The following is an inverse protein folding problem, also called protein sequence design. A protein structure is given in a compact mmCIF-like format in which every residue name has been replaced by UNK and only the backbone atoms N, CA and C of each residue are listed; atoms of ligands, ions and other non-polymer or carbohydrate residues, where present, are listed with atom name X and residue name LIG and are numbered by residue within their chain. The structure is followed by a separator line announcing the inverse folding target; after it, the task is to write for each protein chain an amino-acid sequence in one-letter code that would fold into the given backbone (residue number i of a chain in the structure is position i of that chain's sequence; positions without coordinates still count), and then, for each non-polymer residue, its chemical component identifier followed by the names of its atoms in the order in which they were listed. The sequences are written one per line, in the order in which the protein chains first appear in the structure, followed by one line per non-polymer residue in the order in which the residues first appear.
data_IF_046697896383
#
_entry.id   IF_046697896383
#
_cell.length_a   1.000
_cell.length_b   1.000
_cell.length_c   1.000
_cell.angle_alpha   90.00
_cell.angle_beta   90.00
_cell.angle_gamma   90.00
#
_symmetry.space_group_name_H-M   'P 1'
#
loop_
_entity.id
_entity.type
_entity.pdbx_description
1 polymer ?
#
# COMPACT_ATOMS: atom_id res chain seq x y z
N UNK A 1 11.05 -25.11 -3.83
CA UNK A 1 10.85 -24.02 -4.31
C UNK A 1 9.41 -23.68 -4.88
N UNK A 2 8.55 -22.21 -4.40
CA UNK A 2 7.35 -22.46 -5.31
C UNK A 2 6.84 -22.78 -6.28
N UNK A 3 5.15 -23.45 -6.62
CA UNK A 3 4.78 -23.84 -7.35
C UNK A 3 4.30 -23.06 -8.98
N UNK A 4 4.21 -21.51 -8.06
CA UNK A 4 4.31 -20.42 -9.39
C UNK A 4 4.32 -19.42 -9.23
N UNK A 5 3.98 -18.15 -9.93
CA UNK A 5 4.60 -16.73 -9.88
C UNK A 5 3.75 -16.26 -8.03
N UNK A 6 2.45 -16.54 -8.03
CA UNK A 6 1.49 -16.05 -7.11
C UNK A 6 1.72 -16.59 -5.34
N UNK A 7 2.70 -18.19 -6.04
CA UNK A 7 3.13 -19.15 -4.90
C UNK A 7 4.69 -17.79 -4.12
N UNK A 8 5.33 -17.04 -5.33
CA UNK A 8 6.32 -17.29 -5.03
C UNK A 8 6.46 -15.23 -4.61
N UNK A 9 5.20 -14.75 -4.90
CA UNK A 9 5.35 -13.31 -4.50
C UNK A 9 4.76 -13.64 -3.01
N UNK A 10 3.84 -14.81 -2.81
CA UNK A 10 3.10 -14.32 -1.53
C UNK A 10 4.47 -15.27 -0.48
N UNK A 11 5.18 -15.73 -0.70
CA UNK A 11 6.38 -15.92 0.17
C UNK A 11 7.45 -15.58 0.06
N UNK A 12 7.45 -14.75 -1.17
CA UNK A 12 8.77 -13.35 -0.77
C UNK A 12 8.00 -12.25 -0.06
N UNK A 13 6.60 -11.86 0.00
CA UNK A 13 6.23 -10.57 0.83
C UNK A 13 6.25 -11.81 2.06
N UNK A 14 6.41 -12.66 2.39
CA UNK A 14 6.17 -12.97 4.08
C UNK A 14 7.22 -12.36 4.63
N UNK A 15 8.49 -13.33 3.87
CA UNK A 15 9.68 -13.07 4.25
C UNK A 15 10.50 -11.77 4.48
N UNK A 16 9.87 -10.63 3.66
CA UNK A 16 10.18 -9.67 3.53
C UNK A 16 9.42 -8.29 4.90
N UNK A 17 8.08 -8.93 5.21
CA UNK A 17 7.49 -8.07 6.50
C UNK A 17 8.57 -8.57 7.63
N UNK A 18 8.84 -10.45 7.45
CA UNK A 18 9.80 -10.52 8.82
C UNK A 18 11.07 -9.66 8.84
N UNK A 19 11.79 -9.99 7.51
CA UNK A 19 13.25 -8.98 7.36
C UNK A 19 13.11 -7.76 8.08
N UNK A 20 11.95 -6.93 7.67
CA UNK A 20 11.84 -5.36 7.98
C UNK A 20 10.85 -5.17 8.88
N UNK A 21 10.71 -5.98 10.41
CA UNK A 21 9.67 -5.98 11.00
C UNK A 21 9.91 -4.28 11.36
N UNK A 22 8.45 -3.47 11.69
CA UNK A 22 8.38 -2.34 12.19
C UNK A 22 9.47 -1.04 11.85
N UNK A 23 9.45 -1.45 10.27
CA UNK A 23 10.05 -0.24 9.18
C UNK A 23 9.00 0.50 8.64
N UNK A 24 7.65 -0.80 8.82
CA UNK A 24 6.71 0.15 7.73
C UNK A 24 6.15 -0.20 6.47
N UNK A 25 7.32 -1.40 5.87
CA UNK A 25 7.59 -1.63 4.64
C UNK A 25 5.76 -2.75 3.76
N UNK A 26 5.33 -3.10 5.09
CA UNK A 26 4.12 -3.80 4.41
C UNK A 26 3.31 -3.10 3.30
N UNK A 27 2.56 -2.10 3.59
CA UNK A 27 1.88 -1.09 3.16
C UNK A 27 2.55 -0.98 1.43
N UNK A 28 3.51 -0.99 1.36
CA UNK A 28 4.56 -0.37 0.04
C UNK A 28 4.39 -1.72 -0.63
N UNK A 29 4.97 -2.67 -0.14
CA UNK A 29 5.19 -3.71 -1.09
C UNK A 29 4.03 -4.27 -0.83
N UNK A 30 2.71 -4.45 -0.43
CA UNK A 30 1.60 -5.18 -0.79
C UNK A 30 1.25 -4.29 -2.03
N UNK A 31 1.46 -2.59 -2.10
CA UNK A 31 0.63 -1.82 -3.01
C UNK A 31 1.59 -2.33 -4.29
N UNK A 32 2.73 -2.53 -4.45
CA UNK A 32 3.68 -2.86 -5.50
C UNK A 32 3.28 -4.32 -6.04
N UNK A 33 2.78 -5.41 -5.38
CA UNK A 33 2.56 -6.72 -6.18
C UNK A 33 0.82 -6.22 -6.16
N UNK A 34 -0.01 -4.79 -6.13
CA UNK A 34 -1.37 -5.05 -6.17
C UNK A 34 -2.01 -5.97 -5.45
N UNK A 35 -1.60 -6.28 -4.17
CA UNK A 35 -2.28 -6.85 -3.20
C UNK A 35 -3.02 -6.38 -1.69
N UNK A 36 -3.29 -4.71 -1.99
CA UNK A 36 -3.33 -4.11 -0.75
C UNK A 36 -4.97 -4.58 0.03
N UNK A 37 -5.53 -5.30 -0.81
CA UNK A 37 -6.79 -5.93 -0.53
C UNK A 37 -6.54 -7.02 0.17
N UNK A 38 -5.83 -7.36 0.63
CA UNK A 38 -5.32 -9.18 1.08
C UNK A 38 -4.69 -8.40 2.66
N UNK A 39 -4.74 -6.94 3.11
CA UNK A 39 -4.18 -6.56 4.27
C UNK A 39 -5.14 -6.51 5.44
N UNK A 40 -5.15 -6.79 6.82
CA UNK A 40 -5.87 -7.16 7.36
C UNK A 40 -6.73 -5.42 8.44
N UNK A 41 -7.84 -5.61 7.87
CA UNK A 41 -8.92 -4.59 7.94
C UNK A 41 -9.11 -4.41 10.26
N UNK A 42 -9.42 -3.33 10.35
CA UNK A 42 -9.56 -3.66 11.26
C UNK A 42 -11.00 -3.40 11.98
N UNK A 43 -11.99 -2.81 10.86
CA UNK A 43 -13.11 -3.19 10.56
C UNK A 43 -13.46 -3.27 9.24
N UNK A 44 -15.01 -4.06 8.81
CA UNK A 44 -15.52 -4.22 7.37
C UNK A 44 -15.51 -3.05 6.70
N UNK A 45 -15.91 -1.90 7.39
CA UNK A 45 -16.15 -0.78 6.79
C UNK A 45 -15.02 0.32 6.65
N UNK A 46 -13.78 -0.16 6.80
CA UNK A 46 -12.52 0.23 6.80
C UNK A 46 -12.07 0.20 5.51
N UNK A 47 -11.23 1.07 4.72
CA UNK A 47 -10.71 1.29 3.59
C UNK A 47 -9.29 1.32 3.80
N UNK A 48 -8.15 0.50 2.78
CA UNK A 48 -6.45 0.75 2.37
C UNK A 48 -6.37 1.82 1.56
N UNK A 49 -5.96 2.57 1.51
CA UNK A 49 -5.82 3.90 0.72
C UNK A 49 -4.46 3.40 -0.29
N UNK A 50 -4.79 3.52 -1.53
CA UNK A 50 -3.45 3.39 -2.56
C UNK A 50 -2.43 4.61 -2.40
N UNK A 51 -2.99 5.78 -1.78
CA UNK A 51 -1.87 6.78 -1.67
C UNK A 51 -2.20 7.29 -0.72
N UNK A 52 -0.78 8.25 -0.08
CA UNK A 52 -1.90 9.44 0.98
C UNK A 52 -2.12 10.55 0.13
N UNK A 53 -2.69 10.77 0.94
CA UNK A 53 -3.67 12.34 0.26
C UNK A 53 -2.83 13.44 0.14
N UNK A 54 -2.94 14.49 -1.29
CA UNK A 54 -2.45 15.60 -0.94
C UNK A 54 -2.98 16.79 -0.20
N UNK A 55 -2.38 17.78 1.12
CA UNK A 55 -2.81 18.37 1.29
C UNK A 55 -3.40 19.38 0.61
N UNK A 56 -4.50 20.44 1.31
CA UNK A 56 -4.88 21.34 0.43
C UNK A 56 -4.08 22.24 0.45
N UNK A 57 -2.83 23.00 0.90
CA UNK A 57 -2.16 23.76 0.84
C UNK A 57 -1.50 23.58 -0.64
N UNK A 58 -1.25 22.42 -0.71
CA UNK A 58 0.06 22.11 -1.95
C UNK A 58 -0.97 22.25 -3.07
N UNK A 59 -2.05 21.58 -3.04
CA UNK A 59 -3.02 22.05 -4.05
C UNK A 59 -3.68 23.61 -4.53
N UNK A 60 -3.75 24.05 -3.25
CA UNK A 60 -3.71 25.89 -3.87
C UNK A 60 -2.35 26.10 -4.24
N UNK A 61 -1.40 26.33 -3.90
CA UNK A 61 0.15 26.46 -4.13
C UNK A 61 0.44 26.69 -5.58
N UNK A 62 -0.41 25.12 -5.90
CA UNK A 62 -0.72 24.80 -7.68
C UNK A 62 -1.38 25.45 -8.50
N UNK A 63 -2.43 25.96 -7.98
CA UNK A 63 -3.76 26.76 -8.23
C UNK A 63 -4.44 25.50 -9.06
N UNK A 64 -4.63 24.25 -8.57
CA UNK A 64 -5.36 23.31 -8.64
C UNK A 64 -6.45 23.06 -8.05
N UNK A 65 -7.92 22.38 -8.73
CA UNK A 65 -9.03 22.39 -7.69
C UNK A 65 -8.85 21.18 -6.73
N UNK A 66 -8.75 21.32 -5.40
CA UNK A 66 -9.00 20.86 -4.38
C UNK A 66 -10.08 19.64 -3.98
N UNK A 67 -9.86 18.01 -4.00
CA UNK A 67 -9.10 17.41 -3.67
C UNK A 67 -7.94 17.34 -5.15
N UNK A 68 -6.62 17.40 -4.95
CA UNK A 68 -5.77 17.58 -6.32
C UNK A 68 -5.85 15.95 -5.87
N UNK A 69 -5.22 15.63 -7.50
CA UNK A 69 -4.31 14.21 -7.72
C UNK A 69 -3.00 14.32 -8.43
N UNK A 70 -2.35 13.40 -8.71
CA UNK A 70 -1.29 13.31 -9.70
C UNK A 70 -1.82 12.57 -10.79
#
# INVERSE_FOLDING_TARGET
MPANDAAFVTALLRERQFSLFLEGHRWIDFRRFGRLNQLPLARATDQVPSAFPIPRNECLARNLTVPCSV
#
